data_IF_350244226869
#
_entry.id   IF_350244226869
#
_cell.length_a   1.000
_cell.length_b   1.000
_cell.length_c   1.000
_cell.angle_alpha   90.00
_cell.angle_beta   90.00
_cell.angle_gamma   90.00
#
_symmetry.space_group_name_H-M   'P 1'
#
loop_
_entity.id
_entity.type
_entity.pdbx_description
1 polymer ?
#
# COMPACT_ATOMS: atom_id res chain seq x y z
N UNK A 1 -31.72 -13.51 7.31
CA UNK A 1 -32.11 -13.54 6.13
C UNK A 1 -31.06 -12.86 5.56
N UNK A 2 -30.77 -11.35 5.64
CA UNK A 2 -29.98 -10.50 5.18
C UNK A 2 -28.91 -10.57 5.82
N UNK A 3 -28.41 -10.81 7.30
CA UNK A 3 -27.13 -11.04 7.89
C UNK A 3 -26.58 -12.04 7.99
N UNK A 4 -27.54 -13.11 7.20
CA UNK A 4 -26.76 -14.21 6.96
C UNK A 4 -26.46 -14.27 5.52
N UNK A 5 -26.78 -13.64 3.87
CA UNK A 5 -26.22 -13.55 2.90
C UNK A 5 -24.98 -12.47 3.25
N UNK A 6 -24.82 -12.09 4.10
CA UNK A 6 -23.27 -11.25 4.02
C UNK A 6 -22.46 -11.90 4.87
N UNK A 7 -23.23 -13.01 6.16
CA UNK A 7 -21.52 -13.92 6.23
C UNK A 7 -21.82 -15.27 5.01
N UNK A 8 -22.46 -15.43 4.28
CA UNK A 8 -22.09 -16.05 3.19
C UNK A 8 -21.00 -15.23 2.13
N UNK A 9 -21.49 -14.17 1.79
CA UNK A 9 -20.68 -13.35 0.78
C UNK A 9 -19.22 -13.00 1.76
N UNK A 10 -19.22 -12.86 3.26
CA UNK A 10 -17.68 -12.87 3.59
C UNK A 10 -16.94 -13.85 3.82
N UNK A 11 -17.66 -14.71 3.58
CA UNK A 11 -17.05 -16.06 3.56
C UNK A 11 -16.80 -16.75 2.43
N UNK A 12 -17.00 -16.42 1.27
CA UNK A 12 -16.97 -16.68 -0.24
C UNK A 12 -15.57 -15.97 -0.18
N UNK A 13 -15.42 -14.85 -0.24
CA UNK A 13 -14.50 -13.67 -0.33
C UNK A 13 -13.42 -14.22 0.56
N UNK A 14 -13.48 -14.32 1.50
CA UNK A 14 -12.24 -15.28 2.21
C UNK A 14 -11.32 -16.36 2.21
N UNK A 15 -12.53 -17.65 1.62
CA UNK A 15 -12.06 -18.88 1.07
C UNK A 15 -11.31 -18.31 -0.31
N UNK A 16 -11.40 -17.21 -1.13
CA UNK A 16 -11.17 -16.80 -2.50
C UNK A 16 -9.84 -16.30 -2.06
N UNK A 17 -9.75 -15.66 -0.92
CA UNK A 17 -8.18 -14.58 -0.77
C UNK A 17 -7.18 -15.56 -0.02
N UNK A 18 -7.98 -16.83 1.12
CA UNK A 18 -7.10 -17.55 1.13
C UNK A 18 -6.67 -18.71 0.03
N UNK A 19 -7.38 -19.12 -0.62
CA UNK A 19 -6.55 -19.91 -2.16
C UNK A 19 -5.65 -19.24 -3.11
N UNK A 20 -5.80 -17.54 -3.18
CA UNK A 20 -4.71 -17.00 -3.91
C UNK A 20 -3.46 -17.31 -2.59
N UNK A 21 -3.75 -17.20 -1.33
CA UNK A 21 -2.14 -17.14 -0.54
C UNK A 21 -1.67 -18.45 -1.14
N UNK A 22 -2.53 -19.62 -1.08
CA UNK A 22 -1.91 -20.74 -1.08
C UNK A 22 -1.26 -21.37 -2.23
N UNK A 23 -1.59 -20.15 -3.34
CA UNK A 23 -0.84 -20.25 -4.79
C UNK A 23 0.20 -19.67 -4.57
N UNK A 24 1.04 -18.74 -3.78
CA UNK A 24 1.85 -17.62 -3.10
C UNK A 24 3.05 -18.43 -3.70
N UNK A 25 4.45 -18.07 -4.57
CA UNK A 25 5.33 -18.65 -4.65
C UNK A 25 6.31 -18.58 -2.98
N UNK A 26 7.12 -19.72 -3.02
CA UNK A 26 7.85 -20.15 -2.22
C UNK A 26 9.12 -18.92 -1.70
N UNK A 27 8.39 -18.92 -0.59
CA UNK A 27 9.20 -17.36 0.48
C UNK A 27 10.83 -17.68 0.42
N UNK A 28 11.40 -16.61 -0.16
CA UNK A 28 13.12 -16.78 -0.55
C UNK A 28 13.52 -17.49 -1.47
N UNK A 29 12.88 -17.72 -2.53
CA UNK A 29 13.07 -18.62 -4.04
C UNK A 29 13.87 -17.21 -4.53
N UNK A 30 15.32 -17.57 -5.37
CA UNK A 30 15.36 -16.87 -6.30
C UNK A 30 14.77 -16.27 -7.81
N UNK A 31 14.08 -17.35 -8.14
CA UNK A 31 13.09 -17.19 -9.21
C UNK A 31 12.08 -16.73 -9.25
N UNK A 32 11.42 -15.92 -8.06
CA UNK A 32 10.17 -15.14 -7.27
C UNK A 32 10.33 -14.06 -8.42
N UNK A 33 9.00 -13.81 -8.69
CA UNK A 33 8.52 -12.79 -9.39
C UNK A 33 8.75 -11.50 -8.93
N UNK A 34 8.30 -11.83 -7.77
CA UNK A 34 9.40 -9.80 -7.31
C UNK A 34 10.54 -9.92 -7.06
N UNK A 35 11.29 -10.58 -7.02
CA UNK A 35 12.67 -10.43 -7.71
C UNK A 35 12.81 -10.13 -9.03
N UNK A 36 12.52 -8.81 -9.59
CA UNK A 36 12.63 -8.15 -10.61
C UNK A 36 13.39 -7.14 -10.81
N UNK A 37 13.34 -6.61 -12.31
CA UNK A 37 14.64 -5.22 -12.32
C UNK A 37 14.31 -4.20 -11.49
N UNK A 38 13.35 -3.76 -11.37
CA UNK A 38 12.68 -2.83 -10.45
C UNK A 38 13.14 -3.36 -9.16
N UNK A 39 13.14 -4.31 -8.65
CA UNK A 39 13.48 -4.28 -6.90
C UNK A 39 15.37 -4.29 -7.52
N UNK A 40 15.84 -4.83 -8.39
CA UNK A 40 16.92 -4.87 -7.96
C UNK A 40 17.89 -3.65 -8.82
N UNK A 41 17.20 -2.86 -9.24
CA UNK A 41 17.26 -1.36 -9.42
C UNK A 41 17.15 -0.52 -8.05
N UNK A 42 16.19 -0.56 -7.85
CA UNK A 42 15.69 0.08 -5.99
C UNK A 42 17.15 -0.38 -4.93
N UNK A 43 17.48 -1.41 -5.27
CA UNK A 43 18.97 -2.02 -4.28
C UNK A 43 20.22 -1.52 -4.61
N UNK A 44 20.57 -1.98 -6.44
CA UNK A 44 21.86 -1.08 -6.84
C UNK A 44 22.14 0.14 -7.04
N UNK A 45 20.42 1.33 -7.56
CA UNK A 45 21.13 2.19 -8.20
C UNK A 45 20.41 3.49 -6.94
N UNK A 46 19.81 3.27 -6.20
CA UNK A 46 19.32 4.19 -5.47
C UNK A 46 20.06 5.22 -4.81
N UNK A 47 21.12 4.93 -4.41
CA UNK A 47 21.94 6.06 -3.83
C UNK A 47 22.65 6.78 -5.06
N UNK A 48 22.71 6.21 -6.12
CA UNK A 48 23.39 6.73 -7.14
C UNK A 48 22.01 7.78 -7.66
N UNK A 49 20.89 7.51 -7.71
CA UNK A 49 19.90 8.06 -8.45
C UNK A 49 18.93 8.85 -8.00
N UNK A 50 19.08 8.68 -6.50
CA UNK A 50 18.49 9.97 -5.43
C UNK A 50 19.09 10.39 -4.23
N UNK A 51 20.39 10.06 -4.72
CA UNK A 51 21.47 10.05 -3.31
C UNK A 51 21.47 10.02 -1.59
N UNK A 52 20.05 9.44 -1.58
CA UNK A 52 19.37 8.50 -0.29
C UNK A 52 20.13 7.45 -0.04
N UNK A 53 20.54 7.96 1.17
CA UNK A 53 21.51 6.36 1.60
C UNK A 53 20.23 4.90 2.37
N UNK A 54 18.95 5.48 2.61
CA UNK A 54 17.87 4.61 3.01
C UNK A 54 17.35 4.32 1.91
N UNK A 55 17.61 3.44 1.16
CA UNK A 55 16.63 2.58 0.06
C UNK A 55 15.37 2.73 -0.02
N UNK A 56 14.82 2.25 1.64
CA UNK A 56 13.08 2.67 1.29
C UNK A 56 12.74 4.34 1.60
N UNK A 57 13.73 4.87 1.96
CA UNK A 57 13.28 6.45 2.02
C UNK A 57 13.33 6.77 0.27
N UNK A 58 13.89 6.22 -0.06
CA UNK A 58 14.70 6.66 -1.86
C UNK A 58 13.30 6.19 -2.58
N UNK A 59 12.66 4.91 -2.16
CA UNK A 59 11.61 4.80 -2.94
C UNK A 59 10.42 5.38 -2.30
N UNK A 60 10.15 5.49 -1.23
CA UNK A 60 8.84 6.84 -1.10
C UNK A 60 9.13 8.01 -1.53
N UNK A 61 10.55 8.66 -1.35
CA UNK A 61 10.53 9.98 -1.39
C UNK A 61 10.57 10.40 -3.26
N UNK A 62 11.13 9.46 -3.69
CA UNK A 62 11.96 9.95 -4.95
C UNK A 62 11.41 8.99 -6.21
N UNK A 63 11.52 8.03 -5.79
CA UNK A 63 10.79 6.61 -7.26
C UNK A 63 9.44 7.01 -7.13
N UNK A 64 8.56 6.77 -6.06
CA UNK A 64 7.26 6.46 -6.06
C UNK A 64 6.82 8.11 -4.86
N UNK A 65 6.83 8.94 -5.39
CA UNK A 65 7.26 10.36 -4.83
C UNK A 65 5.83 10.50 -4.64
N UNK A 66 4.74 10.01 -5.60
CA UNK A 66 3.62 10.33 -6.51
C UNK A 66 2.28 9.80 -5.51
N UNK A 67 2.73 8.63 -4.94
CA UNK A 67 2.16 7.80 -4.13
C UNK A 67 2.12 8.24 -2.69
N UNK A 68 3.16 8.77 -1.99
CA UNK A 68 3.29 9.57 -1.06
C UNK A 68 2.71 10.93 -0.71
N UNK A 69 2.50 12.04 -2.28
CA UNK A 69 2.11 13.06 -2.24
C UNK A 69 0.49 12.84 -2.12
N UNK A 70 0.16 11.83 -2.76
CA UNK A 70 -1.38 11.19 -2.59
C UNK A 70 -1.66 10.92 -1.16
N UNK A 71 -1.24 10.25 -0.59
CA UNK A 71 -0.93 9.59 1.11
C UNK A 71 -1.11 11.61 2.04
N UNK A 72 -0.45 12.39 1.34
CA UNK A 72 -0.13 13.66 2.01
C UNK A 72 -1.43 14.29 1.90
N UNK A 73 -1.87 14.13 0.24
CA UNK A 73 -2.92 14.76 0.14
C UNK A 73 -4.52 13.88 0.56
N UNK A 74 -4.63 12.89 1.18
CA UNK A 74 -5.62 12.31 1.41
C UNK A 74 -5.91 12.93 2.78
N UNK A 75 -4.78 12.38 3.85
CA UNK A 75 -4.87 12.78 4.88
C UNK A 75 -4.50 14.75 5.12
N UNK A 76 -4.60 15.47 4.07
CA UNK A 76 -4.26 16.75 4.63
C UNK A 76 -6.31 17.25 4.35
N UNK A 77 -6.82 16.24 3.91
CA UNK A 77 -8.19 16.66 2.99
C UNK A 77 -9.31 16.00 4.32
N UNK A 78 -9.03 14.88 4.93
CA UNK A 78 -9.13 14.12 6.18
C UNK A 78 -9.20 15.24 7.34
N UNK A 79 -8.26 15.83 7.43
CA UNK A 79 -8.31 16.94 8.66
C UNK A 79 -9.11 18.02 8.08
N UNK A 80 -8.97 18.47 7.12
CA UNK A 80 -9.85 19.41 6.61
C UNK A 80 -11.01 19.49 6.88
N UNK A 81 -11.67 18.16 6.49
CA UNK A 81 -12.60 18.01 6.44
C UNK A 81 -13.32 17.64 8.03
N UNK A 82 -12.49 16.71 8.94
CA UNK A 82 -12.87 17.02 10.46
C UNK A 82 -13.07 18.06 11.20
N UNK A 83 -11.94 19.35 10.66
CA UNK A 83 -12.13 20.21 11.53
C UNK A 83 -13.29 21.37 11.29
N UNK A 84 -13.61 21.06 9.52
CA UNK A 84 -14.63 22.00 8.95
C UNK A 84 -16.30 21.60 9.64
N UNK A 85 -16.46 19.91 10.03
CA UNK A 85 -17.56 19.58 10.66
C UNK A 85 -17.56 19.87 12.05
N UNK A 86 -16.47 19.99 12.75
CA UNK A 86 -16.05 20.28 13.89
C UNK A 86 -17.01 21.62 14.35
N UNK A 87 -15.82 22.64 12.92
CA UNK A 87 -16.81 24.07 13.71
C UNK A 87 -17.94 24.42 13.24
N UNK A 88 -18.47 23.74 12.19
CA UNK A 88 -20.24 23.59 11.41
C UNK A 88 -21.15 23.39 12.75
N UNK A 89 -20.47 22.21 13.74
CA UNK A 89 -21.09 22.19 15.46
C UNK A 89 -21.10 22.67 16.27
N UNK A 90 -20.12 23.38 16.25
CA UNK A 90 -19.83 23.96 17.41
C UNK A 90 -20.37 25.52 17.40
N UNK A 91 -21.35 26.23 16.21
CA UNK A 91 -22.48 26.75 16.21
C UNK A 91 -23.78 26.64 15.86
#
# INVERSE_FOLDING_TARGET
MRKLLVFIFLAVIMVALVATVLEMPTFGEPGNPTNNEVSERYIEKSIEETGALNVIASIITDYRAFDTLGEATVLFVAIAAALSTIKAHSH
#
